data_IF_477659291653
#
_entry.id   IF_477659291653
#
_cell.length_a   1.000
_cell.length_b   1.000
_cell.length_c   1.000
_cell.angle_alpha   90.00
_cell.angle_beta   90.00
_cell.angle_gamma   90.00
#
_symmetry.space_group_name_H-M   'P 1'
#
loop_
_entity.id
_entity.type
_entity.pdbx_description
1 polymer ?
#
# COMPACT_ATOMS: atom_id res chain seq x y z
N UNK A 1 -18.51 -5.94 -29.68
CA UNK A 1 -18.35 -6.88 -28.68
C UNK A 1 -19.16 -5.76 -27.46
N UNK A 2 -19.59 -6.37 -26.38
CA UNK A 2 -20.48 -5.50 -25.72
C UNK A 2 -19.07 -5.30 -25.13
N UNK A 3 -19.53 -3.50 -24.71
CA UNK A 3 -18.85 -3.00 -23.65
C UNK A 3 -19.10 -2.87 -22.28
N UNK A 4 -17.94 -3.71 -21.49
CA UNK A 4 -17.83 -4.62 -20.19
C UNK A 4 -17.69 -2.96 -19.41
N UNK A 5 -18.64 -2.97 -18.37
CA UNK A 5 -18.95 -1.47 -17.82
C UNK A 5 -17.83 -2.11 -16.38
N UNK A 6 -17.21 -1.55 -15.84
CA UNK A 6 -16.08 -1.23 -14.84
C UNK A 6 -16.09 -0.39 -13.75
N UNK A 7 -16.34 -0.86 -12.60
CA UNK A 7 -16.17 0.08 -11.39
C UNK A 7 -14.61 -0.22 -10.78
N UNK A 8 -14.22 1.05 -10.45
CA UNK A 8 -12.95 1.27 -9.76
C UNK A 8 -13.44 1.66 -8.17
N UNK A 9 -12.95 0.85 -7.40
CA UNK A 9 -12.82 1.15 -5.63
C UNK A 9 -11.51 1.76 -5.45
N UNK A 10 -11.19 3.13 -5.18
CA UNK A 10 -9.93 3.47 -4.11
C UNK A 10 -10.14 3.84 -2.53
N UNK A 11 -9.02 2.93 -2.00
CA UNK A 11 -8.82 3.87 -0.71
C UNK A 11 -7.36 3.68 -0.58
N UNK A 12 -7.00 3.53 0.74
CA UNK A 12 -6.42 3.44 1.28
C UNK A 12 -5.54 2.36 2.44
N UNK A 13 -4.49 1.53 2.24
CA UNK A 13 -4.18 0.81 3.54
C UNK A 13 -3.38 1.64 4.51
N UNK A 14 -3.83 1.44 5.45
CA UNK A 14 -2.51 1.55 6.42
C UNK A 14 -2.00 0.28 7.00
N UNK A 15 -0.70 0.44 6.86
CA UNK A 15 0.60 -0.47 7.49
C UNK A 15 1.38 0.06 7.85
N UNK A 16 1.54 -1.04 9.28
CA UNK A 16 2.21 -0.57 10.44
C UNK A 16 3.32 -1.43 10.68
N UNK A 17 4.57 -0.94 10.80
CA UNK A 17 5.69 -1.92 11.41
C UNK A 17 5.96 -1.97 12.48
N UNK A 18 6.35 -2.74 12.89
CA UNK A 18 6.63 -3.51 14.24
C UNK A 18 8.56 -3.89 14.00
N UNK A 19 8.34 -3.16 15.35
CA UNK A 19 10.18 -3.09 14.89
C UNK A 19 11.23 -4.14 15.75
N UNK A 20 12.20 -4.31 15.91
CA UNK A 20 12.82 -4.95 16.78
C UNK A 20 13.24 -4.50 18.12
N UNK A 21 12.68 -5.36 19.29
CA UNK A 21 13.49 -4.67 20.50
C UNK A 21 14.93 -4.43 21.18
N UNK A 22 15.70 -5.41 20.76
CA UNK A 22 16.51 -5.56 20.52
C UNK A 22 17.60 -5.00 19.34
N UNK A 23 19.20 -4.63 19.45
CA UNK A 23 19.86 -4.67 18.49
C UNK A 23 19.68 -2.90 18.68
N UNK A 24 21.10 -2.29 17.62
CA UNK A 24 21.31 -0.88 17.77
C UNK A 24 20.21 -0.24 16.97
N UNK A 25 19.57 1.27 17.02
CA UNK A 25 19.42 1.67 15.98
C UNK A 25 19.99 2.66 14.71
N UNK A 26 19.11 2.19 14.00
CA UNK A 26 19.91 3.20 12.20
C UNK A 26 19.86 4.68 12.80
N UNK A 27 20.82 5.12 11.55
CA UNK A 27 20.93 6.49 11.71
C UNK A 27 19.94 7.59 12.03
N UNK A 28 18.57 7.07 11.45
CA UNK A 28 17.04 7.33 11.26
C UNK A 28 16.68 7.66 13.34
N UNK A 29 17.17 6.85 13.97
CA UNK A 29 17.03 6.38 15.64
C UNK A 29 16.02 5.85 15.91
N UNK A 30 15.87 5.03 14.53
CA UNK A 30 14.43 4.16 14.21
C UNK A 30 15.18 2.22 14.58
N UNK A 31 14.95 1.22 14.97
CA UNK A 31 15.16 -0.16 15.26
C UNK A 31 14.96 -0.71 13.67
N UNK A 32 15.59 -1.74 13.03
CA UNK A 32 15.44 -2.11 11.80
C UNK A 32 13.68 -3.02 12.15
N UNK A 33 13.02 -2.99 11.11
CA UNK A 33 11.71 -3.64 11.30
C UNK A 33 11.90 -5.38 11.06
N UNK A 34 10.77 -5.13 12.37
CA UNK A 34 10.82 -7.50 12.21
C UNK A 34 9.47 -7.46 11.47
N UNK A 35 8.43 -6.94 11.50
CA UNK A 35 7.12 -7.18 10.47
C UNK A 35 6.51 -5.90 10.11
N UNK A 36 5.56 -6.40 9.64
CA UNK A 36 4.43 -5.74 9.06
C UNK A 36 2.83 -6.39 8.92
N UNK A 37 2.10 -5.16 9.96
CA UNK A 37 0.36 -5.42 9.77
C UNK A 37 -0.65 -4.52 9.33
N UNK A 38 -1.25 -4.80 8.42
CA UNK A 38 -2.67 -4.14 7.77
C UNK A 38 -3.17 -3.21 9.55
N UNK A 39 -3.31 -2.19 9.71
CA UNK A 39 -3.27 -1.13 11.00
C UNK A 39 -4.98 -0.99 10.60
N UNK A 40 -5.07 -0.62 8.93
CA UNK A 40 -6.56 -0.39 8.88
C UNK A 40 -6.80 0.34 7.72
N UNK A 41 -8.04 0.47 6.93
CA UNK A 41 -8.28 0.97 6.07
C UNK A 41 -8.88 2.20 6.09
N UNK A 42 -8.49 2.94 4.95
CA UNK A 42 -9.39 4.59 4.62
C UNK A 42 -10.12 4.79 3.59
N UNK A 43 -11.32 4.89 2.83
CA UNK A 43 -11.79 5.66 1.70
C UNK A 43 -10.61 6.79 1.05
N UNK A 44 -10.51 7.89 2.15
CA UNK A 44 -9.52 9.11 1.29
C UNK A 44 -8.39 9.08 2.19
N UNK A 45 -7.31 9.51 1.40
CA UNK A 45 -6.06 9.88 2.44
C UNK A 45 -5.94 10.03 3.37
N UNK A 46 -5.05 9.40 4.75
CA UNK A 46 -5.29 9.69 5.97
C UNK A 46 -4.52 11.11 6.14
N UNK A 47 -4.89 11.97 6.93
CA UNK A 47 -4.53 13.48 7.18
C UNK A 47 -3.18 13.09 8.09
N UNK A 48 -2.97 12.33 8.95
CA UNK A 48 -2.00 12.32 10.26
C UNK A 48 -1.97 10.54 9.90
N UNK A 49 -0.69 10.32 9.83
CA UNK A 49 -0.21 8.89 10.76
C UNK A 49 0.61 8.92 11.47
N UNK A 50 0.90 7.31 12.72
CA UNK A 50 1.77 7.32 13.13
C UNK A 50 3.24 7.26 12.70
N UNK A 51 4.04 7.51 13.85
CA UNK A 51 5.77 6.93 13.47
C UNK A 51 6.00 6.21 12.60
N UNK A 52 5.51 4.77 12.60
CA UNK A 52 5.69 3.49 12.26
C UNK A 52 4.42 3.10 11.11
N UNK A 53 3.56 4.17 10.71
CA UNK A 53 2.89 4.00 9.88
C UNK A 53 2.59 4.30 8.66
N UNK A 54 2.83 3.71 7.60
CA UNK A 54 2.67 3.99 5.89
C UNK A 54 1.18 4.13 5.41
N UNK A 55 0.47 4.68 4.47
CA UNK A 55 -0.56 4.37 3.70
C UNK A 55 -0.23 4.42 2.44
N UNK A 56 -0.32 3.21 1.93
CA UNK A 56 0.00 2.33 0.72
C UNK A 56 -2.43 2.76 -0.28
N UNK A 57 -1.96 3.38 -1.41
CA UNK A 57 -3.23 3.87 -2.11
C UNK A 57 -3.36 2.54 -3.21
N UNK A 58 -4.55 2.01 -2.71
CA UNK A 58 -5.14 0.70 -3.59
C UNK A 58 -6.33 0.81 -4.25
N UNK A 59 -6.04 0.31 -5.46
CA UNK A 59 -7.38 0.88 -6.19
C UNK A 59 -7.81 -0.27 -6.82
N UNK A 60 -8.98 -1.04 -6.74
CA UNK A 60 -9.32 -2.50 -7.16
C UNK A 60 -10.65 -1.93 -8.41
N UNK A 61 -10.10 -2.70 -9.68
CA UNK A 61 -11.36 -2.43 -10.52
C UNK A 61 -11.84 -3.61 -11.07
N UNK A 62 -13.03 -3.61 -10.75
CA UNK A 62 -14.05 -5.06 -10.84
C UNK A 62 -15.13 -4.74 -12.41
N UNK A 63 -15.52 -5.86 -12.48
CA UNK A 63 -16.68 -5.96 -13.65
C UNK A 63 -17.88 -5.63 -13.44
N UNK A 64 -18.97 -5.36 -13.89
CA UNK A 64 -20.18 -4.65 -13.32
C UNK A 64 -20.89 -6.41 -13.69
N UNK A 65 -20.39 -7.50 -13.71
CA UNK A 65 -21.17 -8.90 -14.11
C UNK A 65 -20.43 -9.41 -12.34
N UNK A 66 -19.04 -8.71 -12.33
CA UNK A 66 -18.90 -10.12 -10.85
C UNK A 66 -19.64 -9.37 -9.72
N UNK A 67 -20.64 -8.27 -9.38
CA UNK A 67 -21.14 -7.64 -8.73
C UNK A 67 -22.50 -9.15 -8.82
N UNK A 68 -22.78 -9.67 -9.53
CA UNK A 68 -23.77 -10.45 -9.47
C UNK A 68 -23.50 -11.89 -8.20
N UNK A 69 -24.67 -11.90 -7.27
CA UNK A 69 -24.37 -12.90 -6.53
C UNK A 69 -24.24 -14.88 -6.67
N UNK A 70 -24.01 -14.91 -8.49
CA UNK A 70 -24.16 -16.12 -8.39
C UNK A 70 -22.92 -16.27 -9.54
N UNK A 71 -21.81 -15.05 -9.87
CA UNK A 71 -20.44 -15.16 -10.99
C UNK A 71 -19.78 -14.89 -10.50
N UNK A 72 -19.83 -14.38 -9.38
CA UNK A 72 -18.53 -13.49 -8.61
C UNK A 72 -16.56 -14.70 -8.96
N UNK A 73 -15.93 -14.08 -9.57
CA UNK A 73 -14.89 -14.57 -9.98
C UNK A 73 -13.86 -13.10 -9.67
N UNK A 74 -13.76 -13.16 -8.70
CA UNK A 74 -12.91 -11.94 -7.45
C UNK A 74 -11.52 -11.91 -8.56
N UNK A 75 -11.31 -11.09 -9.18
CA UNK A 75 -10.17 -10.89 -10.24
C UNK A 75 -9.21 -9.08 -9.23
N UNK A 76 -8.52 -10.27 -8.46
CA UNK A 76 -7.33 -8.93 -7.70
C UNK A 76 -6.64 -8.51 -8.73
N UNK A 77 -6.68 -7.62 -9.43
CA UNK A 77 -5.51 -7.00 -10.22
C UNK A 77 -5.22 -6.11 -9.28
N UNK A 78 -3.75 -6.23 -8.25
CA UNK A 78 -2.32 -5.42 -8.04
C UNK A 78 -1.85 -4.59 -9.11
N UNK A 79 -1.63 -3.59 -8.94
CA UNK A 79 -1.26 -2.28 -10.04
C UNK A 79 0.05 -2.05 -8.99
N UNK A 80 0.99 -2.53 -9.81
CA UNK A 80 2.51 -2.61 -8.44
C UNK A 80 3.02 -1.15 -9.02
N UNK A 81 2.91 -0.42 -9.88
CA UNK A 81 3.52 1.09 -10.58
C UNK A 81 3.06 1.76 -8.90
N UNK A 82 2.70 1.55 -7.80
CA UNK A 82 2.23 2.92 -6.98
C UNK A 82 3.05 2.38 -6.11
N UNK A 83 3.88 1.80 -5.85
CA UNK A 83 4.71 1.88 -4.99
C UNK A 83 5.32 2.87 -4.57
N UNK A 84 5.18 4.39 -3.77
CA UNK A 84 5.94 5.28 -3.64
C UNK A 84 6.95 4.93 -2.92
N UNK A 85 8.31 4.96 -3.52
CA UNK A 85 9.72 4.49 -2.84
C UNK A 85 10.15 6.06 -2.59
N UNK A 86 11.24 6.07 -1.42
CA UNK A 86 11.71 7.43 -0.88
C UNK A 86 12.70 7.50 -1.97
N UNK A 87 12.92 8.73 -2.49
CA UNK A 87 13.71 9.35 -3.18
C UNK A 87 15.02 9.33 -2.21
N UNK A 88 16.34 8.70 -2.50
CA UNK A 88 17.74 8.67 -2.10
C UNK A 88 18.56 9.40 -2.87
N UNK A 89 18.47 10.64 -2.69
CA UNK A 89 19.12 12.06 -3.42
C UNK A 89 20.81 10.94 -3.99
N UNK A 90 21.17 10.88 -5.32
CA UNK A 90 22.30 10.31 -5.67
C UNK A 90 23.07 10.67 -5.35
N UNK A 91 24.01 9.58 -4.42
CA UNK A 91 25.64 10.05 -4.15
C UNK A 91 26.19 9.60 -5.55
N UNK A 92 26.92 11.00 -6.50
CA UNK A 92 27.43 11.03 -7.04
C UNK A 92 28.88 10.05 -6.79
N UNK A 93 29.23 9.15 -7.87
CA UNK A 93 30.10 8.46 -7.84
C UNK A 93 31.31 9.20 -8.03
N UNK A 94 31.96 9.55 -7.01
CA UNK A 94 33.38 10.14 -7.12
C UNK A 94 34.40 9.21 -7.69
N UNK A 95 35.22 9.62 -8.69
CA UNK A 95 36.10 9.02 -9.65
C UNK A 95 37.12 8.16 -8.71
#
# INVERSE_FOLDING_TARGET
MPEKTTHTATGYLILEASRYTYGLPGKDGLKQIKAVRIAGYRAGRPGTLARDQIAVKVGVTVDESEFSPITAELALTLDPSRVVHPVVEDLEPTE
#
